data_IF_181430923283
#
_entry.id   IF_181430923283
#
_cell.length_a   1.000
_cell.length_b   1.000
_cell.length_c   1.000
_cell.angle_alpha   90.00
_cell.angle_beta   90.00
_cell.angle_gamma   90.00
#
_symmetry.space_group_name_H-M   'P 1'
#
loop_
_entity.id
_entity.type
_entity.pdbx_description
1 polymer ?
#
# COMPACT_ATOMS: atom_id res chain seq x y z
N UNK A 1 12.82 5.83 13.66
CA UNK A 1 11.87 4.50 14.71
C UNK A 1 13.09 4.09 16.24
N UNK A 2 11.90 4.05 17.21
CA UNK A 2 11.93 3.94 18.37
C UNK A 2 13.10 2.53 18.44
N UNK A 3 14.29 2.37 18.91
CA UNK A 3 14.92 1.38 19.47
C UNK A 3 14.75 0.37 19.48
N UNK A 4 13.45 0.37 20.58
CA UNK A 4 12.85 -1.15 20.89
C UNK A 4 11.82 -1.82 19.42
N UNK A 5 11.74 -1.05 18.51
CA UNK A 5 10.87 -1.05 16.86
C UNK A 5 12.10 -1.76 16.43
N UNK A 6 13.21 -1.39 16.07
CA UNK A 6 14.12 -1.29 15.34
C UNK A 6 14.92 -2.71 15.90
N UNK A 7 14.56 -3.30 16.59
CA UNK A 7 15.41 -4.43 17.05
C UNK A 7 14.26 -5.86 16.83
N UNK A 8 13.21 -5.50 16.49
CA UNK A 8 12.29 -6.41 16.14
C UNK A 8 11.98 -6.39 14.89
N UNK A 9 12.53 -5.45 13.57
CA UNK A 9 12.66 -5.86 12.41
C UNK A 9 13.47 -7.19 11.91
N UNK A 10 14.71 -7.68 12.27
CA UNK A 10 14.89 -8.96 12.02
C UNK A 10 14.41 -10.06 12.60
N UNK A 11 13.52 -10.14 13.85
CA UNK A 11 13.15 -11.43 14.21
C UNK A 11 11.64 -11.34 13.81
N UNK A 12 10.92 -10.04 13.07
CA UNK A 12 9.89 -10.04 11.65
C UNK A 12 10.17 -10.97 11.24
N UNK A 13 11.40 -10.77 10.61
CA UNK A 13 11.94 -11.18 8.69
C UNK A 13 12.14 -12.48 8.99
N UNK A 14 12.85 -13.03 10.14
CA UNK A 14 12.78 -14.35 10.75
C UNK A 14 11.44 -15.23 10.81
N UNK A 15 10.28 -14.61 11.21
CA UNK A 15 8.86 -15.03 11.58
C UNK A 15 8.68 -15.26 9.91
N UNK A 16 8.45 -14.48 9.10
CA UNK A 16 8.10 -14.44 7.84
C UNK A 16 8.81 -15.47 6.71
N UNK A 17 9.97 -15.66 7.19
CA UNK A 17 10.64 -16.62 6.42
C UNK A 17 10.63 -18.00 6.69
N UNK A 18 10.44 -18.23 7.79
CA UNK A 18 10.00 -19.76 8.99
C UNK A 18 8.65 -19.86 8.22
N UNK A 19 7.53 -19.11 8.10
CA UNK A 19 6.04 -19.67 7.90
C UNK A 19 6.20 -19.41 5.72
N UNK A 20 7.09 -19.10 5.42
CA UNK A 20 7.27 -19.41 3.76
C UNK A 20 7.05 -18.52 2.95
N UNK A 21 6.97 -16.89 4.19
CA UNK A 21 6.44 -15.76 3.48
C UNK A 21 7.28 -14.80 2.76
N UNK A 22 7.11 -14.59 1.09
CA UNK A 22 8.17 -14.21 0.52
C UNK A 22 8.07 -12.41 1.35
N UNK A 23 9.47 -11.87 1.53
CA UNK A 23 9.31 -10.51 1.53
C UNK A 23 10.34 -10.36 0.74
N UNK A 24 10.34 -8.89 0.32
CA UNK A 24 11.31 -7.81 -0.39
C UNK A 24 11.70 -6.57 -0.31
N UNK A 25 12.98 -6.18 0.19
CA UNK A 25 13.15 -4.97 0.35
C UNK A 25 14.26 -4.80 -0.40
N UNK A 26 15.04 -3.15 -0.80
CA UNK A 26 15.57 -2.60 -1.79
C UNK A 26 16.12 -1.25 -0.89
N UNK A 27 17.86 -1.13 -1.40
CA UNK A 27 18.32 0.10 -1.05
C UNK A 27 18.03 1.30 -1.94
N UNK A 28 17.66 1.17 -2.63
CA UNK A 28 17.47 2.76 -3.97
C UNK A 28 15.99 2.93 -3.64
N UNK A 29 14.96 2.04 -3.37
CA UNK A 29 13.65 1.95 -3.50
C UNK A 29 12.55 1.76 -2.37
N UNK A 30 11.83 2.74 -2.12
CA UNK A 30 11.12 2.28 -0.74
C UNK A 30 10.22 1.64 -1.05
N UNK A 31 9.41 1.23 -0.20
CA UNK A 31 8.70 0.04 -0.09
C UNK A 31 7.08 -0.05 -0.88
N UNK A 32 6.54 0.95 -1.33
CA UNK A 32 5.53 1.47 -1.75
C UNK A 32 6.04 1.28 -3.28
N UNK A 33 7.15 1.98 -3.57
CA UNK A 33 7.72 1.51 -5.20
C UNK A 33 7.60 0.25 -5.35
N UNK A 34 7.99 -0.86 -4.20
CA UNK A 34 8.35 -2.09 -4.68
C UNK A 34 6.37 -2.81 -4.76
N UNK A 35 5.75 -2.65 -4.10
CA UNK A 35 4.38 -2.60 -3.79
C UNK A 35 3.62 -2.58 -5.30
N UNK A 36 4.12 -1.17 -5.39
CA UNK A 36 2.78 -0.48 -6.91
C UNK A 36 3.28 -1.37 -7.58
N UNK A 37 4.83 -1.88 -8.09
CA UNK A 37 5.45 -2.52 -9.13
C UNK A 37 5.05 -4.11 -8.99
N UNK A 38 4.83 -4.40 -8.09
CA UNK A 38 4.49 -6.07 -7.47
C UNK A 38 2.90 -6.22 -7.96
N UNK A 39 1.95 -5.27 -7.74
CA UNK A 39 0.62 -4.86 -7.96
C UNK A 39 0.77 -5.09 -9.59
N UNK A 40 1.10 -4.10 -10.46
CA UNK A 40 1.48 -3.65 -11.41
C UNK A 40 1.72 -4.95 -12.17
N UNK A 41 2.82 -6.12 -11.76
CA UNK A 41 3.04 -7.04 -12.74
C UNK A 41 2.04 -8.14 -12.34
N UNK A 42 1.54 -8.22 -11.25
CA UNK A 42 0.75 -8.99 -11.34
C UNK A 42 -0.83 -8.66 -11.68
N UNK A 43 -1.19 -7.61 -12.10
CA UNK A 43 -2.01 -7.31 -12.68
C UNK A 43 -2.45 -7.67 -14.27
N UNK A 44 -0.53 -7.43 -15.07
CA UNK A 44 -0.52 -8.18 -16.30
C UNK A 44 -0.74 -9.51 -15.96
N UNK A 45 -0.67 -9.79 -15.21
CA UNK A 45 -0.40 -11.77 -15.45
C UNK A 45 -2.52 -11.94 -14.42
N UNK A 46 -3.66 -11.01 -15.12
CA UNK A 46 -4.63 -11.96 -14.80
C UNK A 46 -4.80 -12.08 -13.16
N UNK A 47 -4.13 -11.47 -12.24
CA UNK A 47 -4.75 -11.77 -10.87
C UNK A 47 -5.42 -10.46 -10.38
N UNK A 48 -5.78 -11.10 -9.41
CA UNK A 48 -6.49 -9.41 -8.35
C UNK A 48 -5.85 -9.68 -7.01
N UNK A 49 -5.54 -7.89 -7.10
CA UNK A 49 -4.56 -7.69 -6.28
C UNK A 49 -5.05 -6.89 -5.23
N UNK A 50 -4.70 -7.67 -3.81
CA UNK A 50 -5.18 -6.55 -2.41
C UNK A 50 -4.24 -5.75 -2.16
N UNK A 51 -3.85 -4.71 -1.92
CA UNK A 51 -2.73 -3.90 -1.33
C UNK A 51 -3.41 -3.24 0.44
N UNK A 52 -2.77 -4.22 1.35
CA UNK A 52 -2.74 -3.35 2.84
C UNK A 52 -1.49 -2.29 2.93
N UNK A 53 -2.50 -1.07 2.94
CA UNK A 53 -1.30 0.16 3.49
C UNK A 53 -2.71 1.00 4.54
N UNK A 54 -1.98 1.87 5.58
CA UNK A 54 -2.07 2.68 5.48
C UNK A 54 -1.74 4.58 4.66
N UNK A 55 -0.88 3.80 3.78
CA UNK A 55 -0.54 5.11 3.21
C UNK A 55 -1.57 5.46 2.02
N UNK A 56 -2.00 7.12 1.39
CA UNK A 56 -2.37 6.89 0.86
C UNK A 56 -2.00 7.37 -1.00
N UNK A 57 -0.52 6.98 -0.87
CA UNK A 57 -0.27 7.11 -2.44
C UNK A 57 -0.82 6.33 -2.96
N UNK A 58 -0.51 4.49 -2.34
CA UNK A 58 -0.98 3.46 -3.01
C UNK A 58 -2.18 3.96 -3.58
N UNK A 59 -3.13 4.39 -3.04
CA UNK A 59 -4.30 4.82 -4.18
C UNK A 59 -4.37 4.98 -5.22
N UNK A 60 -3.27 5.26 -6.12
CA UNK A 60 -2.73 6.07 -7.29
C UNK A 60 -3.21 4.56 -7.93
N UNK A 61 -2.70 3.73 -7.73
CA UNK A 61 -2.68 1.97 -7.83
C UNK A 61 -3.45 1.59 -8.37
N UNK A 62 -4.80 1.82 -7.77
CA UNK A 62 -6.16 1.06 -7.67
C UNK A 62 -6.72 1.09 -9.27
N UNK A 63 -7.30 0.44 -9.30
CA UNK A 63 -7.61 -0.41 -11.14
C UNK A 63 -8.68 -1.59 -11.02
N UNK A 64 -9.66 -1.87 -12.07
CA UNK A 64 -10.31 -2.84 -12.43
C UNK A 64 -9.70 -4.29 -11.22
N UNK A 65 -8.51 -4.64 -10.81
CA UNK A 65 -8.06 -5.73 -10.94
C UNK A 65 -7.13 -5.27 -9.59
N UNK A 66 -7.07 -4.54 -9.51
CA UNK A 66 -6.20 -3.61 -7.93
C UNK A 66 -7.03 -3.04 -7.00
N UNK A 67 -7.18 -3.16 -5.81
CA UNK A 67 -8.33 -2.83 -5.06
C UNK A 67 -7.31 -2.91 -3.11
N UNK A 68 -7.16 -1.37 -2.96
CA UNK A 68 -6.25 -1.08 -1.75
C UNK A 68 -7.36 -1.01 -0.48
N UNK A 69 -6.62 -1.71 0.73
CA UNK A 69 -7.21 -1.99 1.62
C UNK A 69 -6.60 -0.94 2.82
N UNK A 70 -7.68 -0.15 3.82
CA UNK A 70 -6.54 0.87 4.50
C UNK A 70 -7.35 0.87 5.96
N UNK A 71 -6.53 0.29 7.00
CA UNK A 71 -6.78 0.30 8.00
C UNK A 71 -7.30 1.84 8.73
N UNK A 72 -8.17 1.84 9.11
CA UNK A 72 -8.67 3.07 10.19
C UNK A 72 -8.63 3.46 11.23
N UNK A 73 -9.25 1.96 12.41
CA UNK A 73 -8.91 2.00 13.44
C UNK A 73 -8.37 0.79 13.79
N UNK A 74 -6.30 0.29 14.20
CA UNK A 74 -5.76 -0.60 13.69
C UNK A 74 -5.80 -1.75 12.41
N UNK A 75 -5.91 -2.69 13.00
CA UNK A 75 -6.59 -4.23 12.14
C UNK A 75 -8.00 -4.16 12.08
N UNK A 76 -8.79 -3.68 12.91
CA UNK A 76 -10.34 -4.11 13.47
C UNK A 76 -10.61 -3.49 12.60
N UNK A 77 -10.74 -2.13 12.03
CA UNK A 77 -11.46 -1.68 10.73
C UNK A 77 -10.61 -1.46 9.72
N UNK A 78 -10.64 -2.15 8.71
CA UNK A 78 -10.27 -2.16 7.23
C UNK A 78 -11.41 -1.63 5.90
N UNK A 79 -11.07 -0.47 5.41
CA UNK A 79 -11.57 0.09 4.67
C UNK A 79 -11.45 -0.24 3.11
N UNK A 80 -11.96 -0.92 2.34
CA UNK A 80 -11.85 -1.15 0.83
C UNK A 80 -12.49 -0.03 0.02
N UNK A 81 -11.34 0.41 -0.94
CA UNK A 81 -10.97 1.39 -1.84
C UNK A 81 -10.69 0.64 -3.51
N UNK A 82 -12.11 0.58 -3.98
CA UNK A 82 -11.86 0.59 -5.77
C UNK A 82 -11.81 2.10 -6.17
N UNK A 83 -11.68 2.23 -7.23
CA UNK A 83 -11.97 3.29 -8.40
C UNK A 83 -13.35 4.04 -7.69
N UNK A 84 -14.68 3.68 -7.63
CA UNK A 84 -15.37 4.19 -7.15
C UNK A 84 -15.46 4.69 -5.77
N UNK A 85 -15.02 3.91 -4.80
CA UNK A 85 -14.64 4.64 -3.34
C UNK A 85 -13.22 5.70 -3.41
N UNK A 86 -12.37 5.84 -4.40
CA UNK A 86 -11.78 6.32 -4.43
C UNK A 86 -12.52 7.87 -5.45
N UNK A 87 -12.78 7.73 -5.98
CA UNK A 87 -13.91 9.06 -6.53
C UNK A 87 -15.07 9.18 -5.54
N UNK A 88 -15.56 8.62 -4.82
CA UNK A 88 -16.49 8.68 -3.51
C UNK A 88 -15.12 10.02 -2.77
N UNK A 89 -14.63 9.46 -2.25
CA UNK A 89 -13.66 9.80 -0.70
C UNK A 89 -13.04 10.74 -1.56
N UNK A 90 -12.31 11.24 -2.52
CA UNK A 90 -11.55 12.29 -3.00
C UNK A 90 -12.16 12.91 -4.69
N UNK A 91 -13.47 12.93 -4.73
CA UNK A 91 -13.75 13.61 -5.93
C UNK A 91 -13.38 13.31 -7.14
N UNK A 92 -11.74 12.56 -7.06
CA UNK A 92 -10.41 12.16 -8.22
C UNK A 92 -11.04 10.90 -8.77
N UNK A 93 -10.34 10.47 -10.06
CA UNK A 93 -9.53 8.98 -10.26
C UNK A 93 -8.62 8.63 -9.26
N UNK A 94 -8.06 7.41 -9.03
CA UNK A 94 -6.94 6.82 -8.78
C UNK A 94 -5.67 7.59 -9.85
N UNK A 95 -5.94 8.08 -10.96
CA UNK A 95 -4.49 8.59 -11.40
C UNK A 95 -4.28 10.11 -11.38
N UNK A 96 -5.31 10.11 -10.76
CA UNK A 96 -5.50 11.98 -9.94
C UNK A 96 -5.12 12.15 -9.02
N UNK A 97 -4.73 11.14 -8.27
CA UNK A 97 -4.90 11.20 -6.36
C UNK A 97 -3.26 12.05 -6.15
N UNK A 98 -2.35 11.29 -6.88
CA UNK A 98 -1.01 11.96 -6.73
C UNK A 98 -0.98 13.47 -7.08
N UNK A 99 -1.35 14.16 -7.81
CA UNK A 99 -1.85 15.56 -7.93
C UNK A 99 -2.91 16.32 -7.27
N UNK A 100 -3.65 15.37 -6.58
CA UNK A 100 -4.84 15.95 -5.54
C UNK A 100 -3.72 16.31 -4.20
N UNK A 101 -2.80 15.46 -3.76
CA UNK A 101 -2.30 15.18 -2.61
C UNK A 101 -1.20 16.09 -2.47
N UNK A 102 -0.43 16.46 -3.79
CA UNK A 102 -0.11 17.09 -4.26
C UNK A 102 -0.11 18.68 -4.00
N UNK A 103 -1.92 18.91 -4.11
CA UNK A 103 -2.37 20.25 -4.33
C UNK A 103 -2.95 20.91 -2.67
N UNK A 104 -3.52 19.95 -1.99
CA UNK A 104 -4.36 20.08 -0.71
C UNK A 104 -3.32 19.90 0.71
N UNK A 105 -1.89 19.09 0.21
CA UNK A 105 -0.88 18.38 1.49
C UNK A 105 -1.36 17.41 2.04
N UNK A 106 -0.54 15.97 1.92
CA UNK A 106 -0.21 15.07 2.63
C UNK A 106 0.44 15.52 4.06
N UNK A 107 -0.51 15.58 5.39
CA UNK A 107 0.34 15.58 6.28
C UNK A 107 0.54 14.42 7.47
N UNK A 108 0.74 13.34 6.33
CA UNK A 108 1.67 12.18 7.33
C UNK A 108 2.58 11.70 6.50
N UNK A 109 3.41 12.54 5.41
CA UNK A 109 4.21 12.06 4.85
C UNK A 109 5.12 13.54 5.21
#
# INVERSE_FOLDING_TARGET
MPEDLASQIPLTKEVLKGFGIPFFENEEYEADDLLATLAKKGEKMDLRIEILTADKDALQTVSSSICVLRPRKGITDIRRFDEKEVKKQYGVSPSQIPDFLALVGDTSD
#
